data_IF_324396906727
#
_entry.id   IF_324396906727
#
_cell.length_a   1.000
_cell.length_b   1.000
_cell.length_c   1.000
_cell.angle_alpha   90.00
_cell.angle_beta   90.00
_cell.angle_gamma   90.00
#
_symmetry.space_group_name_H-M   'P 1'
#
loop_
_entity.id
_entity.type
_entity.pdbx_description
1 polymer ?
#
# COMPACT_ATOMS: atom_id res chain seq x y z
N UNK A 1 -19.45 1.76 -52.44
CA UNK A 1 -18.63 0.74 -51.29
C UNK A 1 -18.67 1.44 -50.30
N UNK A 2 -19.52 1.88 -49.11
CA UNK A 2 -18.96 2.06 -48.17
C UNK A 2 -19.62 1.75 -46.60
N UNK A 3 -20.15 -0.10 -46.85
CA UNK A 3 -20.48 -0.46 -45.82
C UNK A 3 -19.48 -1.06 -44.74
N UNK A 4 -18.35 -1.32 -45.45
CA UNK A 4 -16.94 -2.16 -44.78
C UNK A 4 -15.96 -1.54 -44.40
N UNK A 5 -15.87 -0.08 -44.43
CA UNK A 5 -14.69 0.90 -43.77
C UNK A 5 -15.53 0.64 -42.00
N UNK A 6 -16.70 1.27 -42.03
CA UNK A 6 -18.07 1.51 -40.65
C UNK A 6 -17.77 0.40 -39.87
N UNK A 7 -17.54 -1.08 -40.36
CA UNK A 7 -17.07 -1.69 -39.22
C UNK A 7 -15.78 -1.74 -38.65
N UNK A 8 -15.06 -1.79 -39.68
CA UNK A 8 -13.41 -2.31 -38.80
C UNK A 8 -13.14 -0.66 -37.70
N UNK A 9 -13.24 0.49 -38.49
CA UNK A 9 -13.57 2.10 -37.64
C UNK A 9 -13.81 1.16 -36.17
N UNK A 10 -15.58 1.30 -36.49
CA UNK A 10 -15.73 0.63 -34.90
C UNK A 10 -14.91 -0.32 -33.83
N UNK A 11 -14.55 -1.15 -34.73
CA UNK A 11 -13.66 -2.62 -34.05
C UNK A 11 -12.58 -1.79 -33.26
N UNK A 12 -12.00 -1.03 -33.82
CA UNK A 12 -10.23 -0.68 -33.58
C UNK A 12 -10.82 0.94 -32.49
N UNK A 13 -11.90 1.26 -32.73
CA UNK A 13 -12.44 2.55 -31.10
C UNK A 13 -12.45 1.49 -29.83
N UNK A 14 -13.88 0.01 -30.09
CA UNK A 14 -13.42 -0.61 -29.14
C UNK A 14 -12.34 -0.72 -28.40
N UNK A 15 -11.76 -1.63 -28.96
CA UNK A 15 -10.28 -2.21 -28.88
C UNK A 15 -9.01 -1.21 -28.01
N UNK A 16 -8.81 0.29 -28.11
CA UNK A 16 -8.68 1.06 -28.00
C UNK A 16 -9.06 1.45 -26.31
N UNK A 17 -10.37 1.53 -26.43
CA UNK A 17 -11.64 1.70 -24.92
C UNK A 17 -11.15 0.41 -24.07
N UNK A 18 -11.26 -0.58 -24.71
CA UNK A 18 -10.90 -1.92 -23.59
C UNK A 18 -9.51 -1.99 -23.74
N UNK A 19 -8.51 -1.37 -24.10
CA UNK A 19 -6.73 -1.52 -23.89
C UNK A 19 -6.83 -0.11 -22.30
N UNK A 20 -7.47 1.03 -22.69
CA UNK A 20 -7.41 1.79 -21.84
C UNK A 20 -8.21 0.82 -20.46
N UNK A 21 -9.34 0.59 -20.28
CA UNK A 21 -9.82 0.36 -19.18
C UNK A 21 -8.77 -0.67 -18.65
N UNK A 22 -8.19 -1.59 -19.31
CA UNK A 22 -7.55 -2.81 -19.05
C UNK A 22 -6.17 -2.12 -18.47
N UNK A 23 -5.84 -0.82 -18.81
CA UNK A 23 -4.07 -0.05 -18.83
C UNK A 23 -5.07 0.54 -17.49
N UNK A 24 -6.39 0.72 -17.60
CA UNK A 24 -6.41 1.74 -15.64
C UNK A 24 -6.17 0.40 -14.81
N UNK A 25 -7.52 -0.16 -15.27
CA UNK A 25 -7.08 -1.71 -13.61
C UNK A 25 -6.17 -2.16 -13.11
N UNK A 26 -5.18 -2.12 -14.09
CA UNK A 26 -3.76 -2.52 -13.95
C UNK A 26 -2.45 -1.47 -13.06
N UNK A 27 -3.14 -0.27 -13.63
CA UNK A 27 -2.37 0.79 -12.77
C UNK A 27 -3.17 1.07 -11.10
N UNK A 28 -4.42 0.87 -10.89
CA UNK A 28 -5.00 0.33 -10.16
C UNK A 28 -4.86 -0.37 -8.72
N UNK A 29 -4.56 -1.73 -9.57
CA UNK A 29 -4.58 -2.95 -9.03
C UNK A 29 -2.78 -2.53 -8.98
N UNK A 30 -1.77 -2.26 -9.10
CA UNK A 30 -0.40 -1.75 -8.71
C UNK A 30 -0.36 -0.42 -8.01
N UNK A 31 -0.88 0.24 -7.62
CA UNK A 31 -1.17 0.75 -6.50
C UNK A 31 -2.22 0.47 -5.35
N UNK A 32 -2.62 -0.33 -5.65
CA UNK A 32 -3.25 -1.41 -4.19
C UNK A 32 -2.23 -1.98 -3.72
N UNK A 33 -1.61 -2.74 -4.53
CA UNK A 33 -0.20 -4.34 -4.04
C UNK A 33 0.28 -3.11 -3.11
N UNK A 34 0.99 -1.86 -4.02
CA UNK A 34 2.25 -0.83 -3.77
C UNK A 34 1.64 -0.60 -1.99
N UNK A 35 0.64 -0.36 -2.26
CA UNK A 35 -0.13 0.56 -0.76
C UNK A 35 -0.24 -0.93 0.55
N UNK A 36 -0.42 -1.56 0.01
CA UNK A 36 -0.73 -3.20 0.34
C UNK A 36 0.40 -3.18 0.99
N UNK A 37 1.74 -3.03 0.44
CA UNK A 37 2.74 -3.67 0.83
C UNK A 37 4.01 -2.65 1.55
N UNK A 38 3.65 -0.83 1.39
CA UNK A 38 3.85 -0.38 2.27
C UNK A 38 2.94 -0.09 3.36
N UNK A 39 1.92 -0.67 3.56
CA UNK A 39 1.00 -0.74 4.65
C UNK A 39 1.39 -1.71 5.96
N UNK A 40 2.04 -2.94 5.49
CA UNK A 40 2.76 -3.92 5.91
C UNK A 40 4.25 -3.19 6.22
N UNK A 41 4.96 -3.09 5.45
CA UNK A 41 6.18 -2.18 6.03
C UNK A 41 6.00 -1.51 6.67
N UNK A 42 5.42 -0.30 6.94
CA UNK A 42 5.04 0.67 7.90
C UNK A 42 4.53 0.29 9.04
N UNK A 43 4.15 -0.91 9.27
CA UNK A 43 3.99 -1.59 10.84
C UNK A 43 5.03 -2.22 11.37
N UNK A 44 6.45 -2.44 10.85
CA UNK A 44 7.43 -3.20 11.36
C UNK A 44 8.43 -2.82 12.47
N UNK A 45 9.01 -1.39 11.59
CA UNK A 45 9.83 -0.65 12.58
C UNK A 45 9.09 -0.28 14.26
N UNK A 46 8.28 0.75 13.84
CA UNK A 46 7.64 0.93 15.00
C UNK A 46 7.08 -0.20 16.03
N UNK A 47 6.39 -1.37 15.37
CA UNK A 47 5.59 -2.34 16.34
C UNK A 47 6.90 -3.33 16.92
N UNK A 48 7.87 -3.37 16.00
CA UNK A 48 9.39 -4.09 16.47
C UNK A 48 9.44 -3.48 17.67
N UNK A 49 9.89 -1.93 17.72
CA UNK A 49 10.65 -1.10 19.13
C UNK A 49 9.93 -1.20 20.07
N UNK A 50 8.07 -0.88 19.99
CA UNK A 50 7.47 -1.02 20.97
C UNK A 50 7.37 -2.75 21.51
N UNK A 51 7.25 -3.54 20.67
CA UNK A 51 7.25 -4.80 21.38
C UNK A 51 8.75 -5.35 22.21
N UNK A 52 9.74 -4.33 21.49
CA UNK A 52 11.10 -4.56 22.25
C UNK A 52 11.12 -3.81 23.68
N UNK A 53 9.91 -2.88 23.62
CA UNK A 53 10.09 -2.05 24.89
C UNK A 53 9.05 -2.60 25.70
N UNK A 54 8.16 -3.26 25.28
CA UNK A 54 7.20 -3.95 26.36
C UNK A 54 8.09 -5.21 27.03
N UNK A 55 8.81 -5.96 26.54
CA UNK A 55 9.59 -6.88 27.02
C UNK A 55 10.44 -6.34 27.61
N UNK A 56 11.44 -5.29 27.41
CA UNK A 56 11.89 -4.97 28.57
C UNK A 56 11.51 -4.43 29.74
N UNK A 57 10.17 -4.02 30.03
CA UNK A 57 9.42 -3.58 31.02
C UNK A 57 9.17 -4.67 31.60
N UNK A 58 8.41 -5.67 30.61
CA UNK A 58 7.83 -7.12 31.55
C UNK A 58 9.28 -7.73 32.40
N UNK A 59 10.21 -7.67 31.84
CA UNK A 59 11.61 -8.05 32.50
C UNK A 59 12.43 -7.01 33.58
N UNK A 60 11.33 -6.10 33.92
CA UNK A 60 11.97 -5.17 34.66
C UNK A 60 13.09 -5.23 34.62
N UNK A 61 13.59 -4.50 33.15
CA UNK A 61 15.06 -3.79 32.98
C UNK A 61 14.80 -2.64 32.55
N UNK A 62 13.64 -1.86 32.73
CA UNK A 62 13.38 -0.40 32.56
C UNK A 62 11.98 -0.28 33.26
N UNK A 63 12.37 1.15 34.38
CA UNK A 63 11.60 1.68 34.90
C UNK A 63 10.13 2.12 34.35
N UNK A 64 8.90 1.94 35.07
CA UNK A 64 7.47 2.58 33.71
C UNK A 64 7.69 3.97 33.50
N UNK A 65 8.66 4.84 34.23
CA UNK A 65 9.05 6.47 34.04
C UNK A 65 10.03 6.57 32.20
N UNK A 66 10.21 5.75 32.41
CA UNK A 66 11.46 5.64 31.27
C UNK A 66 10.79 4.84 29.87
N UNK A 67 9.90 3.71 30.15
CA UNK A 67 9.49 3.31 29.50
C UNK A 67 8.61 4.55 28.36
N UNK A 68 7.46 5.54 29.29
CA UNK A 68 6.61 6.46 28.84
C UNK A 68 7.43 7.43 27.78
N UNK A 69 8.80 7.89 28.79
CA UNK A 69 9.19 8.78 27.94
C UNK A 69 9.85 7.85 26.64
N UNK A 70 10.11 7.37 26.28
CA UNK A 70 10.42 6.57 25.00
C UNK A 70 9.54 6.33 24.03
N UNK A 71 8.41 5.86 24.85
CA UNK A 71 7.31 5.75 23.92
C UNK A 71 6.51 7.23 23.97
N UNK A 72 7.05 8.77 24.45
CA UNK A 72 6.56 9.73 23.95
C UNK A 72 7.57 10.25 22.38
N UNK A 73 9.00 9.74 22.34
CA UNK A 73 9.80 9.86 21.45
C UNK A 73 9.19 9.14 20.23
N UNK A 74 8.99 8.28 20.34
CA UNK A 74 8.75 7.61 19.30
C UNK A 74 7.36 8.01 18.71
N UNK A 75 6.24 8.33 19.36
CA UNK A 75 5.23 8.69 18.46
C UNK A 75 5.35 10.32 18.10
N UNK A 76 6.55 11.05 17.94
CA UNK A 76 6.36 12.58 17.58
C UNK A 76 7.36 12.06 16.10
#
# INVERSE_FOLDING_TARGET
MMGWSDGVDNADAWMTVCGFVVGVALLACTIVLIRASYRDRSQEPLSEAERALRLRLARGEIDVDEFLREQSVLRR
#
